data_IF_272519484692
#
_entry.id   IF_272519484692
#
_cell.length_a   1.000
_cell.length_b   1.000
_cell.length_c   1.000
_cell.angle_alpha   90.00
_cell.angle_beta   90.00
_cell.angle_gamma   90.00
#
_symmetry.space_group_name_H-M   'P 1'
#
loop_
_entity.id
_entity.type
_entity.pdbx_description
1 polymer ?
#
# COMPACT_ATOMS: atom_id res chain seq x y z
N UNK A 1 -23.36 -37.59 49.74
CA UNK A 1 -22.80 -38.18 50.47
C UNK A 1 -21.91 -37.40 50.57
N UNK A 2 -21.49 -36.24 51.48
CA UNK A 2 -20.15 -35.46 51.58
C UNK A 2 -19.27 -35.80 52.67
N UNK A 3 -17.98 -35.94 52.33
CA UNK A 3 -16.75 -35.51 53.16
C UNK A 3 -15.68 -36.02 53.01
N UNK A 4 -14.78 -35.32 52.55
CA UNK A 4 -13.22 -35.25 53.34
C UNK A 4 -12.38 -34.09 52.19
N UNK A 5 -11.56 -33.50 53.60
CA UNK A 5 -10.42 -32.28 53.21
C UNK A 5 -9.06 -33.02 53.05
N UNK A 6 -8.56 -32.15 51.70
CA UNK A 6 -6.98 -31.40 52.47
C UNK A 6 -6.20 -30.89 51.26
N UNK A 7 -5.65 -30.32 52.16
CA UNK A 7 -4.87 -29.33 51.84
C UNK A 7 -3.43 -29.42 51.26
N UNK A 8 -2.34 -29.50 50.06
CA UNK A 8 -1.31 -28.84 50.67
C UNK A 8 -0.93 -28.15 49.42
N UNK A 9 0.36 -27.26 49.54
CA UNK A 9 0.46 -26.11 48.74
C UNK A 9 2.01 -26.87 48.08
N UNK A 10 1.95 -26.33 46.90
CA UNK A 10 3.80 -25.97 46.49
C UNK A 10 3.56 -24.82 44.92
N UNK A 11 4.63 -23.81 46.05
CA UNK A 11 4.55 -22.74 45.03
C UNK A 11 5.75 -22.61 43.58
N UNK A 12 5.10 -21.86 42.87
CA UNK A 12 5.84 -21.15 42.23
C UNK A 12 5.61 -20.12 41.34
N UNK A 13 6.23 -18.98 41.67
CA UNK A 13 6.11 -17.43 41.80
C UNK A 13 6.39 -17.30 39.97
N UNK A 14 6.00 -16.37 39.90
CA UNK A 14 5.87 -14.97 38.57
C UNK A 14 5.52 -15.26 37.55
N UNK A 15 4.57 -14.68 36.76
CA UNK A 15 4.94 -13.16 36.58
C UNK A 15 2.96 -12.52 36.46
N UNK A 16 2.89 -11.82 37.49
CA UNK A 16 1.18 -11.05 37.64
C UNK A 16 1.77 -10.10 36.16
N UNK A 17 0.70 -10.07 35.09
CA UNK A 17 0.90 -8.82 34.63
C UNK A 17 -0.74 -7.93 34.81
N UNK A 18 -0.62 -7.07 34.88
CA UNK A 18 -2.50 -6.95 35.26
C UNK A 18 -3.05 -6.47 33.64
N UNK A 19 -4.75 -7.18 33.84
CA UNK A 19 -5.37 -6.83 32.90
C UNK A 19 -6.18 -5.11 33.23
N UNK A 20 -5.54 -4.39 32.33
CA UNK A 20 -5.85 -2.87 31.96
C UNK A 20 -7.03 -3.49 31.44
N UNK A 21 -7.87 -2.87 31.52
CA UNK A 21 -9.60 -2.56 30.79
C UNK A 21 -9.32 -2.06 29.53
N UNK A 22 -10.10 -2.98 28.44
CA UNK A 22 -10.30 -2.15 26.87
C UNK A 22 -10.97 -1.21 27.47
N UNK A 23 -10.22 0.68 26.84
CA UNK A 23 -10.75 1.18 26.86
C UNK A 23 -11.57 1.76 25.48
N UNK A 24 -12.83 1.74 25.80
CA UNK A 24 -13.80 2.03 24.27
C UNK A 24 -13.76 3.37 24.51
N UNK A 25 -12.54 4.60 24.08
CA UNK A 25 -13.15 5.69 23.18
C UNK A 25 -11.73 5.93 22.67
N UNK A 26 -11.68 5.63 21.45
CA UNK A 26 -10.95 6.59 20.34
C UNK A 26 -11.40 6.21 19.05
N UNK A 27 -12.92 5.86 18.76
CA UNK A 27 -13.12 5.71 17.14
C UNK A 27 -13.95 7.17 17.47
N UNK A 28 -13.06 8.05 16.46
CA UNK A 28 -14.07 9.53 16.47
C UNK A 28 -14.57 9.63 15.03
N UNK A 29 -15.46 9.58 14.50
CA UNK A 29 -16.29 10.11 13.50
C UNK A 29 -15.36 9.91 12.55
N UNK A 30 -15.99 9.30 11.32
CA UNK A 30 -14.84 9.24 10.27
C UNK A 30 -14.68 10.16 9.30
N UNK A 31 -14.87 11.46 9.93
CA UNK A 31 -14.23 12.59 8.90
C UNK A 31 -13.01 13.02 9.95
N UNK A 32 -12.99 12.10 11.08
CA UNK A 32 -11.19 13.06 11.62
C UNK A 32 -10.04 11.93 11.12
N UNK A 33 -10.85 10.63 10.45
CA UNK A 33 -9.28 10.23 9.90
C UNK A 33 -8.20 10.60 9.09
N UNK A 34 -8.88 11.62 8.46
CA UNK A 34 -7.97 13.00 7.49
C UNK A 34 -7.67 13.93 8.09
N UNK A 35 -7.32 14.14 9.95
CA UNK A 35 -6.73 15.28 9.87
C UNK A 35 -5.10 15.01 10.16
N UNK A 36 -4.32 15.55 9.76
CA UNK A 36 -2.54 15.25 9.56
C UNK A 36 -2.70 15.88 11.07
N UNK A 37 -1.90 15.26 11.91
CA UNK A 37 -0.90 16.47 13.05
C UNK A 37 -0.06 17.25 12.30
N UNK A 38 -0.36 19.04 12.19
CA UNK A 38 0.42 20.00 12.44
C UNK A 38 2.12 19.62 12.56
N UNK A 39 2.71 19.85 11.63
CA UNK A 39 4.17 19.75 11.82
C UNK A 39 5.09 18.56 11.96
N UNK A 40 5.43 18.36 11.20
CA UNK A 40 6.98 17.30 11.14
C UNK A 40 7.51 18.00 10.06
N UNK A 41 8.77 18.71 10.23
CA UNK A 41 10.32 18.71 9.47
C UNK A 41 10.85 17.27 9.36
N UNK A 42 10.05 16.66 8.37
CA UNK A 42 11.01 15.32 8.41
C UNK A 42 12.33 15.45 7.86
N UNK A 43 13.44 15.23 8.33
CA UNK A 43 14.99 15.07 8.01
C UNK A 43 15.11 13.81 7.46
N UNK A 44 15.46 14.01 6.06
CA UNK A 44 16.01 12.97 5.61
C UNK A 44 17.13 11.68 6.03
N UNK A 45 16.14 11.03 6.41
CA UNK A 45 16.71 9.35 6.82
C UNK A 45 17.77 8.54 5.54
N UNK A 46 18.41 8.54 6.07
CA UNK A 46 19.23 7.52 4.84
C UNK A 46 19.34 6.02 4.94
N UNK A 47 17.24 5.79 5.01
CA UNK A 47 17.48 4.73 4.97
C UNK A 47 16.69 4.33 4.04
N UNK A 48 17.61 3.25 3.15
CA UNK A 48 16.66 2.58 1.97
C UNK A 48 15.85 1.49 1.94
N UNK A 49 14.61 2.46 2.75
CA UNK A 49 13.17 1.54 2.73
C UNK A 49 12.34 2.64 1.56
N UNK A 50 12.60 3.88 1.59
CA UNK A 50 11.66 4.64 1.16
C UNK A 50 11.44 4.25 -0.27
N UNK A 51 10.85 3.86 -0.86
CA UNK A 51 10.18 4.33 -2.84
C UNK A 51 11.50 5.41 -2.83
N UNK A 52 12.92 5.51 -3.16
CA UNK A 52 13.70 5.69 -3.86
C UNK A 52 13.23 5.28 -5.65
N UNK A 53 11.99 6.00 -5.83
CA UNK A 53 11.78 5.54 -7.29
C UNK A 53 13.11 6.62 -8.15
N UNK A 54 13.47 5.31 -9.30
CA UNK A 54 14.65 5.80 -10.06
C UNK A 54 14.33 6.49 -11.25
N UNK A 55 13.32 8.03 -10.51
CA UNK A 55 13.21 8.69 -11.61
C UNK A 55 14.50 9.09 -12.29
N UNK A 56 13.89 8.87 -13.47
CA UNK A 56 15.10 9.13 -14.86
C UNK A 56 15.51 10.25 -14.91
N UNK A 57 16.73 10.70 -14.79
CA UNK A 57 17.41 11.99 -15.36
C UNK A 57 16.62 13.06 -16.04
N UNK A 58 15.25 12.92 -16.83
CA UNK A 58 14.71 13.38 -17.09
C UNK A 58 13.59 13.92 -16.54
N UNK A 59 13.01 13.30 -15.31
CA UNK A 59 12.04 13.71 -14.54
C UNK A 59 12.62 15.04 -14.00
N UNK A 60 11.76 16.02 -13.95
CA UNK A 60 11.83 17.62 -13.85
C UNK A 60 11.91 17.29 -12.09
N UNK A 61 12.84 17.57 -11.36
CA UNK A 61 12.98 17.53 -9.77
C UNK A 61 11.98 17.77 -8.90
N UNK A 62 11.46 18.92 -9.57
CA UNK A 62 10.49 19.66 -8.52
C UNK A 62 8.93 18.79 -8.50
N UNK A 63 8.95 17.28 -9.18
CA UNK A 63 7.71 16.80 -9.37
C UNK A 63 7.83 15.36 -8.45
N UNK A 64 9.40 14.97 -8.33
CA UNK A 64 9.47 14.06 -7.57
C UNK A 64 9.04 14.21 -6.15
N UNK A 65 8.69 14.85 -5.18
CA UNK A 65 7.99 15.22 -3.76
C UNK A 65 6.61 14.28 -4.12
N UNK A 66 5.94 15.20 -5.20
CA UNK A 66 4.36 14.98 -4.93
C UNK A 66 4.53 13.47 -5.81
N UNK A 67 4.95 12.86 -6.28
CA UNK A 67 4.94 11.51 -6.78
C UNK A 67 5.43 10.74 -5.86
N UNK A 68 6.54 11.13 -5.18
CA UNK A 68 6.85 10.13 -3.78
C UNK A 68 5.55 10.07 -2.90
N UNK A 69 4.92 11.45 -2.62
CA UNK A 69 3.36 10.97 -1.68
C UNK A 69 2.77 10.33 -2.10
N UNK A 70 2.57 10.50 -3.34
CA UNK A 70 2.06 9.58 -4.42
C UNK A 70 1.57 8.42 -3.92
N UNK A 71 3.16 7.63 -4.10
CA UNK A 71 3.78 6.31 -4.09
C UNK A 71 3.31 5.96 -2.63
N UNK A 72 3.55 6.66 -1.70
CA UNK A 72 3.31 6.51 -0.06
C UNK A 72 1.60 6.24 0.01
N UNK A 73 1.04 6.83 -0.54
CA UNK A 73 -0.43 6.75 -0.85
C UNK A 73 -1.01 5.22 -0.93
N UNK A 74 -0.36 5.14 -2.14
CA UNK A 74 -0.90 3.61 -2.90
C UNK A 74 -0.26 2.78 -1.71
N UNK A 75 1.26 2.92 -1.55
CA UNK A 75 1.51 2.04 -0.47
C UNK A 75 0.65 1.68 0.89
N UNK A 76 0.07 2.38 1.20
CA UNK A 76 -0.86 2.21 2.22
C UNK A 76 -2.12 1.46 2.00
N UNK A 77 -2.66 1.69 0.70
CA UNK A 77 -3.53 1.27 0.44
C UNK A 77 -3.72 -0.35 0.05
N UNK A 78 -2.10 -0.05 -0.45
CA UNK A 78 -2.01 -2.03 -1.17
C UNK A 78 -1.76 -2.92 0.32
N UNK A 79 -1.26 -2.06 1.07
CA UNK A 79 -0.65 -2.87 2.47
C UNK A 79 -2.13 -3.11 3.36
N UNK A 80 -3.17 -1.91 3.19
CA UNK A 80 -4.35 -2.19 3.79
C UNK A 80 -5.31 -3.40 2.67
N UNK A 81 -5.02 -3.49 1.94
CA UNK A 81 -5.88 -4.24 0.80
C UNK A 81 -5.31 -5.65 1.08
N UNK A 82 -4.14 -5.81 1.46
CA UNK A 82 -3.58 -7.17 1.58
C UNK A 82 -3.89 -7.67 2.99
N UNK A 83 -4.02 -6.67 3.88
CA UNK A 83 -4.28 -7.61 5.43
C UNK A 83 -5.80 -7.16 5.34
N UNK A 84 -7.07 -7.12 4.35
CA UNK A 84 -8.19 -7.19 4.57
C UNK A 84 -8.71 -8.48 4.11
N UNK A 85 -9.70 -8.96 5.28
CA UNK A 85 -10.87 -10.42 4.69
C UNK A 85 -11.64 -9.90 3.31
N UNK A 86 -11.72 -8.70 2.62
CA UNK A 86 -12.38 -8.89 1.34
C UNK A 86 -11.56 -8.88 0.38
N UNK A 87 -10.19 -9.11 0.64
CA UNK A 87 -9.39 -9.38 -0.41
C UNK A 87 -9.26 -10.03 -1.95
N UNK A 88 -9.83 -11.48 -1.81
CA UNK A 88 -10.53 -12.20 -2.55
C UNK A 88 -11.97 -11.75 -3.57
N UNK A 89 -12.56 -10.77 -2.73
CA UNK A 89 -13.82 -10.36 -3.18
C UNK A 89 -13.27 -9.25 -4.27
N UNK A 90 -12.47 -8.53 -3.73
CA UNK A 90 -11.98 -7.17 -4.75
C UNK A 90 -11.13 -7.84 -5.59
N UNK A 91 -10.45 -8.82 -5.68
CA UNK A 91 -9.05 -9.34 -6.55
C UNK A 91 -10.29 -9.81 -7.86
N UNK A 92 -11.72 -10.50 -7.11
CA UNK A 92 -12.75 -11.19 -9.05
C UNK A 92 -13.11 -10.16 -9.33
N UNK A 93 -13.58 -8.96 -8.72
CA UNK A 93 -14.46 -7.71 -9.25
C UNK A 93 -13.28 -7.28 -10.00
N UNK A 94 -12.24 -7.12 -9.95
CA UNK A 94 -11.29 -6.47 -10.71
C UNK A 94 -10.58 -7.35 -11.79
N UNK A 95 -10.37 -8.50 -11.32
CA UNK A 95 -9.64 -9.22 -12.24
C UNK A 95 -10.47 -10.33 -12.84
N UNK A 96 -11.70 -10.51 -12.77
CA UNK A 96 -12.49 -12.13 -12.72
C UNK A 96 -12.10 -13.12 -11.50
N UNK A 97 -12.66 -14.03 -11.40
CA UNK A 97 -12.79 -14.72 -10.79
C UNK A 97 -11.67 -16.34 -11.01
N UNK A 98 -11.26 -16.33 -12.42
CA UNK A 98 -10.01 -17.05 -12.54
C UNK A 98 -8.65 -16.95 -12.53
N UNK A 99 -8.39 -15.90 -12.03
CA UNK A 99 -7.34 -15.91 -11.71
C UNK A 99 -6.02 -16.75 -11.66
N UNK A 100 -4.62 -16.34 -11.31
CA UNK A 100 -3.55 -17.41 -10.96
C UNK A 100 -3.47 -17.25 -9.48
N UNK A 101 -4.27 -18.14 -8.72
CA UNK A 101 -3.91 -17.61 -7.50
C UNK A 101 -2.85 -17.73 -6.30
N UNK A 102 -1.79 -18.48 -6.84
CA UNK A 102 -0.58 -18.48 -6.55
C UNK A 102 -0.04 -17.17 -6.41
N UNK A 103 0.18 -16.57 -7.72
CA UNK A 103 0.92 -15.24 -8.25
C UNK A 103 -0.12 -14.57 -7.27
N UNK A 104 -1.24 -14.32 -7.09
CA UNK A 104 -1.88 -13.29 -6.06
C UNK A 104 -1.08 -13.47 -4.67
N UNK A 105 -1.63 -14.46 -4.27
CA UNK A 105 -1.23 -14.39 -2.83
C UNK A 105 0.62 -14.27 -2.82
N UNK A 106 1.40 -14.28 -3.66
CA UNK A 106 2.59 -13.89 -3.48
C UNK A 106 2.81 -12.23 -3.52
N UNK A 107 2.04 -11.80 -4.15
CA UNK A 107 1.75 -10.30 -4.50
C UNK A 107 1.45 -9.67 -3.11
N UNK A 108 0.11 -10.81 -2.56
CA UNK A 108 -0.34 -10.07 -1.60
C UNK A 108 0.46 -10.00 -0.63
N UNK A 109 1.33 -11.02 -0.11
CA UNK A 109 2.74 -11.39 1.17
C UNK A 109 3.83 -10.31 0.98
N UNK A 110 3.99 -9.71 -0.04
CA UNK A 110 4.77 -8.61 -0.59
C UNK A 110 4.12 -7.77 0.02
N UNK A 111 3.19 -7.10 -0.33
CA UNK A 111 2.21 -5.66 -0.01
C UNK A 111 1.99 -6.01 1.36
N UNK A 112 1.29 -7.23 2.11
CA UNK A 112 1.13 -6.94 3.38
C UNK A 112 2.52 -6.74 4.02
N UNK A 113 3.72 -6.97 3.63
CA UNK A 113 5.34 -6.74 4.52
C UNK A 113 5.77 -5.19 4.18
N UNK A 114 4.69 -4.45 3.30
CA UNK A 114 5.15 -3.00 3.05
C UNK A 114 6.05 -3.30 2.04
N UNK A 115 6.25 -4.61 1.60
CA UNK A 115 7.37 -4.54 0.81
C UNK A 115 6.86 -4.57 -0.80
N UNK A 116 7.09 -3.37 -1.78
CA UNK A 116 6.81 -2.83 -2.44
C UNK A 116 7.65 -3.03 -4.06
N UNK A 117 8.92 -3.70 -3.39
CA UNK A 117 10.38 -3.46 -4.58
C UNK A 117 9.60 -4.57 -5.66
N UNK A 118 9.22 -5.10 -5.90
CA UNK A 118 8.32 -5.95 -7.19
C UNK A 118 7.15 -5.12 -7.96
N UNK A 119 6.79 -3.65 -7.18
CA UNK A 119 6.10 -3.07 -8.92
C UNK A 119 6.70 -2.31 -9.41
N UNK A 120 6.91 -1.94 -10.58
CA UNK A 120 6.96 -0.93 -11.65
C UNK A 120 7.36 0.07 -11.29
N UNK A 121 8.79 0.29 -12.20
CA UNK A 121 9.81 1.73 -11.75
C UNK A 121 8.49 2.38 -12.69
N UNK A 122 8.35 4.19 -11.72
CA UNK A 122 7.27 5.03 -11.97
C UNK A 122 8.54 6.48 -12.40
N UNK A 123 7.98 6.57 -14.17
CA UNK A 123 8.85 7.74 -14.52
C UNK A 123 7.90 9.16 -15.33
N UNK A 124 8.24 10.01 -14.85
CA UNK A 124 7.41 11.40 -15.31
C UNK A 124 8.04 11.74 -16.54
N UNK A 125 6.90 11.87 -17.64
CA UNK A 125 7.56 12.19 -19.11
C UNK A 125 6.58 13.56 -19.68
N UNK A 126 6.96 14.04 -20.54
CA UNK A 126 6.17 14.68 -21.51
C UNK A 126 4.98 14.19 -22.08
N UNK A 127 3.96 15.00 -21.42
CA UNK A 127 3.03 14.58 -21.94
C UNK A 127 1.97 14.44 -23.47
N UNK A 128 3.22 14.79 -24.14
CA UNK A 128 3.04 14.99 -25.48
C UNK A 128 3.12 13.68 -26.18
N UNK A 129 3.77 12.86 -25.66
CA UNK A 129 4.14 11.27 -25.47
C UNK A 129 3.26 10.45 -25.62
N UNK A 130 2.43 10.76 -24.25
CA UNK A 130 0.87 9.86 -23.43
C UNK A 130 0.23 10.44 -24.26
N UNK A 131 -0.26 11.79 -24.90
CA UNK A 131 -1.44 12.34 -25.49
C UNK A 131 -2.37 13.05 -24.63
N UNK A 132 -3.41 12.04 -24.48
CA UNK A 132 -4.66 12.40 -23.49
C UNK A 132 -4.31 11.68 -22.26
N UNK A 133 -3.92 10.76 -22.14
CA UNK A 133 -3.23 9.62 -21.05
C UNK A 133 -2.47 10.19 -19.75
N UNK A 134 -3.55 10.36 -18.64
CA UNK A 134 -2.44 10.70 -17.30
C UNK A 134 -1.59 10.00 -16.72
N UNK A 135 -1.58 8.44 -16.97
CA UNK A 135 -0.49 7.55 -16.81
C UNK A 135 -0.74 6.46 -18.01
N UNK A 136 0.06 5.62 -17.77
CA UNK A 136 0.45 4.10 -18.50
C UNK A 136 1.07 3.13 -17.85
N UNK A 137 0.93 1.80 -17.75
CA UNK A 137 1.74 0.64 -17.56
C UNK A 137 2.38 0.14 -18.76
N UNK A 138 3.75 0.06 -19.01
CA UNK A 138 4.39 -0.58 -19.86
C UNK A 138 4.69 -1.61 -19.54
N UNK A 139 4.39 -2.84 -19.90
CA UNK A 139 4.57 -3.98 -19.55
C UNK A 139 5.86 -4.55 -20.24
N UNK A 140 6.62 -4.01 -21.30
CA UNK A 140 7.65 -4.39 -21.99
C UNK A 140 8.83 -3.36 -21.25
N UNK A 141 8.96 -2.77 -20.66
CA UNK A 141 9.53 -1.89 -20.18
C UNK A 141 9.53 -2.06 -17.92
N UNK A 142 7.93 -3.19 -17.67
CA UNK A 142 7.84 -2.82 -16.45
C UNK A 142 7.72 -1.50 -15.36
N UNK A 143 7.59 -0.49 -16.31
CA UNK A 143 7.74 0.94 -15.57
C UNK A 143 6.22 0.95 -16.11
N UNK A 144 5.36 2.40 -14.85
CA UNK A 144 4.62 3.06 -15.28
C UNK A 144 5.11 4.73 -15.88
N UNK A 145 4.31 5.46 -16.71
CA UNK A 145 4.60 6.64 -17.16
C UNK A 145 3.70 7.50 -16.70
N UNK A 146 3.80 8.66 -16.07
CA UNK A 146 3.10 9.07 -15.41
C UNK A 146 3.31 10.87 -16.45
N UNK A 147 2.59 11.44 -16.72
CA UNK A 147 2.01 12.55 -17.37
C UNK A 147 2.66 13.95 -16.75
N UNK A 148 3.92 14.58 -16.86
CA UNK A 148 3.91 15.54 -16.63
C UNK A 148 3.13 16.76 -15.82
N UNK A 149 2.26 17.13 -17.37
CA UNK A 149 0.93 18.02 -17.24
C UNK A 149 0.45 17.94 -16.17
N UNK A 150 -0.07 16.38 -15.70
CA UNK A 150 -1.20 15.38 -15.31
C UNK A 150 -0.61 16.20 -13.89
N UNK A 151 0.59 15.52 -13.43
CA UNK A 151 1.57 15.50 -12.07
C UNK A 151 1.48 16.91 -11.28
N UNK A 152 2.20 17.89 -12.17
CA UNK A 152 1.88 19.29 -12.04
C UNK A 152 0.65 20.06 -11.71
N UNK A 153 -0.06 19.62 -12.26
CA UNK A 153 -2.24 20.12 -11.97
C UNK A 153 -2.83 19.91 -11.16
N UNK A 154 -2.46 18.27 -10.78
CA UNK A 154 -3.54 17.52 -9.87
C UNK A 154 -2.91 17.08 -8.28
N UNK A 155 -3.80 17.10 -7.40
CA UNK A 155 -3.42 16.73 -6.28
C UNK A 155 -2.60 15.06 -6.03
N UNK A 156 -2.03 14.90 -4.95
CA UNK A 156 -1.08 13.83 -4.44
C UNK A 156 -2.43 12.74 -4.14
N UNK A 157 -3.29 13.25 -4.48
CA UNK A 157 -4.58 11.64 -3.96
C UNK A 157 -5.27 11.44 -5.61
N UNK A 158 -4.79 12.44 -6.75
CA UNK A 158 -5.80 11.70 -8.12
C UNK A 158 -3.86 11.21 -8.32
N UNK A 159 -3.17 11.28 -8.47
CA UNK A 159 -1.83 11.08 -9.13
C UNK A 159 -1.50 10.26 -8.26
N UNK A 160 -2.26 9.60 -6.91
CA UNK A 160 -2.82 7.90 -6.70
C UNK A 160 -3.19 6.94 -7.11
N UNK A 161 -4.69 7.88 -7.33
CA UNK A 161 -5.90 6.95 -8.54
C UNK A 161 -5.04 6.93 -9.38
N UNK A 162 -4.59 7.68 -10.53
CA UNK A 162 -3.64 7.17 -11.70
C UNK A 162 -2.26 5.99 -11.18
N UNK A 163 -1.64 6.01 -10.47
CA UNK A 163 -0.85 4.96 -9.83
C UNK A 163 -1.58 3.68 -9.39
N UNK A 164 -2.81 3.96 -8.96
CA UNK A 164 -3.16 2.50 -8.30
C UNK A 164 -3.51 1.69 -9.73
N UNK A 165 -4.22 2.87 -10.98
CA UNK A 165 -4.68 2.54 -11.79
C UNK A 165 -4.13 1.03 -12.86
N UNK A 166 -3.09 2.32 -12.66
CA UNK A 166 -1.92 1.54 -13.51
C UNK A 166 -1.01 0.23 -12.74
N UNK A 167 -0.80 0.28 -11.46
CA UNK A 167 -0.64 -1.22 -10.84
C UNK A 167 -1.47 -2.20 -11.07
N UNK A 168 -3.02 -1.62 -11.15
CA UNK A 168 -3.96 -2.50 -11.62
C UNK A 168 -3.71 -3.16 -12.84
N UNK A 169 -3.36 -2.66 -14.12
CA UNK A 169 -2.83 -3.16 -14.83
C UNK A 169 -1.27 -3.88 -14.84
N UNK A 170 -0.43 -3.74 -13.70
CA UNK A 170 0.45 -4.48 -13.68
C UNK A 170 0.20 -5.65 -12.84
N UNK A 171 -0.78 -5.72 -12.32
CA UNK A 171 -1.10 -6.92 -11.11
C UNK A 171 -2.01 -7.88 -12.37
N UNK A 172 -2.55 -7.14 -13.09
CA UNK A 172 -3.42 -7.90 -13.64
C UNK A 172 -2.55 -9.09 -14.84
N UNK A 173 -1.64 -8.35 -15.37
CA UNK A 173 -0.43 -8.74 -16.30
C UNK A 173 -0.05 -10.17 -15.89
N UNK A 174 -0.05 -10.18 -14.59
CA UNK A 174 1.01 -11.25 -13.95
C UNK A 174 0.04 -12.56 -13.57
N UNK A 175 -1.20 -11.88 -13.46
CA UNK A 175 -2.23 -12.97 -12.20
C UNK A 175 -3.01 -13.94 -13.69
N UNK A 176 -3.09 -12.95 -14.79
CA UNK A 176 -3.86 -13.16 -15.80
C UNK A 176 -2.70 -13.42 -17.17
N UNK A 177 -2.84 -14.83 -17.43
CA UNK A 177 -2.71 -14.96 -19.02
C UNK A 177 -2.88 -15.16 -20.29
N UNK A 178 -4.35 -14.42 -19.97
CA UNK A 178 -4.84 -14.28 -21.05
C UNK A 178 -5.77 -12.85 -20.83
N UNK A 179 -5.29 -11.10 -21.28
CA UNK A 179 -6.06 -10.44 -20.92
C UNK A 179 -7.74 -10.93 -21.22
N UNK A 180 -8.04 -10.70 -20.02
CA UNK A 180 -9.68 -10.81 -19.80
C UNK A 180 -10.60 -9.52 -20.51
#
# INVERSE_FOLDING_TARGET
>A
MFDFSSESQSSSSGLNLPLTPYNNQLFGEPSDLFSLPKNSNLALSSDKQIWELELSSVTDPNLIPLVQAAGNLVKYQLTALAASSEYDEILGVAFGEEYNQHVADSLRQSFAQGNLSGLPDIQVISSDILGKANGAYVKQLDTILLSDKFVRSHTTQEIAGVLTEEIGHYIDSRINTVDA
#
